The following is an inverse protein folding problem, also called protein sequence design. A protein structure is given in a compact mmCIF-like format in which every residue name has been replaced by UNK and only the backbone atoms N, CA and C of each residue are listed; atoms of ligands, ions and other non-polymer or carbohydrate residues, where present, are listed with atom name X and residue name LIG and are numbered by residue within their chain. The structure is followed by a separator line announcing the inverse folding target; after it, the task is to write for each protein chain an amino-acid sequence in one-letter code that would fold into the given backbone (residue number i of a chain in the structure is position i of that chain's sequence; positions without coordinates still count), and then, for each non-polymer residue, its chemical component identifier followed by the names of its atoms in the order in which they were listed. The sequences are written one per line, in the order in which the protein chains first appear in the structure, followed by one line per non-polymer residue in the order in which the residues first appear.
data_IF_356199956256
#
_entry.id   IF_356199956256
#
_cell.length_a   1.000
_cell.length_b   1.000
_cell.length_c   1.000
_cell.angle_alpha   90.00
_cell.angle_beta   90.00
_cell.angle_gamma   90.00
#
_symmetry.space_group_name_H-M   'P 1'
#
loop_
_entity.id
_entity.type
_entity.pdbx_description
1 polymer ?
#
# COMPACT_ATOMS: atom_id res chain seq x y z
N UNK A 1 -11.32 27.81 13.80
CA UNK A 1 -11.51 26.84 12.57
C UNK A 1 -13.38 26.72 12.34
N UNK A 2 -13.24 27.34 11.16
CA UNK A 2 -14.46 27.27 10.44
C UNK A 2 -15.45 25.23 9.88
N UNK A 3 -16.36 25.94 10.01
CA UNK A 3 -17.02 24.38 9.81
C UNK A 3 -16.71 24.33 8.12
N UNK A 4 -16.84 25.41 7.35
CA UNK A 4 -16.11 25.31 5.74
C UNK A 4 -14.96 24.66 5.53
N UNK A 5 -13.82 24.55 6.76
CA UNK A 5 -12.51 24.28 6.59
C UNK A 5 -12.39 22.89 7.32
N UNK A 6 -13.58 22.44 7.93
CA UNK A 6 -13.67 20.96 8.20
C UNK A 6 -13.96 20.16 6.65
N UNK A 7 -15.38 20.60 6.22
CA UNK A 7 -15.86 19.81 4.88
C UNK A 7 -14.67 20.04 3.92
N UNK A 8 -13.95 20.70 3.60
CA UNK A 8 -13.22 20.84 2.60
C UNK A 8 -11.91 20.07 2.63
N UNK A 9 -11.22 20.12 4.13
CA UNK A 9 -10.43 18.87 4.01
C UNK A 9 -10.88 17.55 4.22
N UNK A 10 -12.02 17.08 4.85
CA UNK A 10 -12.74 15.81 5.15
C UNK A 10 -12.71 15.56 3.30
N UNK A 11 -13.29 16.55 2.53
CA UNK A 11 -13.38 16.13 0.94
C UNK A 11 -12.20 15.41 0.35
N UNK A 12 -11.16 16.56 1.20
CA UNK A 12 -9.78 16.28 0.30
C UNK A 12 -8.84 14.85 1.00
N UNK A 13 -9.53 14.25 2.22
CA UNK A 13 -8.87 13.24 2.59
C UNK A 13 -9.59 12.14 1.84
N UNK A 14 -11.06 12.42 1.73
CA UNK A 14 -11.45 11.39 1.49
C UNK A 14 -11.36 11.05 -0.26
N UNK A 15 -11.04 11.91 -1.03
CA UNK A 15 -10.36 11.58 -2.64
C UNK A 15 -9.23 11.31 -2.61
N UNK A 16 -7.52 11.74 -1.37
CA UNK A 16 -7.06 11.21 -1.12
C UNK A 16 -6.82 9.13 -1.29
N UNK A 17 -7.85 8.80 -0.24
CA UNK A 17 -7.82 7.95 -0.06
C UNK A 17 -8.68 6.80 -1.11
N UNK A 18 -9.62 7.35 -1.60
CA UNK A 18 -9.99 6.46 -2.99
C UNK A 18 -9.25 6.27 -4.25
N UNK A 19 -8.42 7.73 -4.24
CA UNK A 19 -7.03 6.97 -5.36
C UNK A 19 -6.32 6.39 -4.39
N UNK A 20 -6.37 6.23 -3.27
CA UNK A 20 -4.96 5.11 -2.23
C UNK A 20 -5.66 3.91 -2.71
N UNK A 21 -7.07 3.30 -2.57
CA UNK A 21 -7.71 2.29 -2.39
C UNK A 21 -7.87 2.09 -3.95
N UNK A 22 -7.68 2.95 -5.17
CA UNK A 22 -7.96 2.53 -7.01
C UNK A 22 -6.33 1.58 -7.21
N UNK A 23 -5.48 2.59 -6.84
CA UNK A 23 -3.98 2.33 -6.58
C UNK A 23 -3.88 0.91 -6.32
N UNK A 24 -3.98 0.49 -5.38
CA UNK A 24 -3.66 -0.65 -4.45
C UNK A 24 -4.67 -1.84 -5.39
N UNK A 25 -5.79 -1.01 -5.38
CA UNK A 25 -6.89 -2.23 -6.37
C UNK A 25 -5.59 -2.90 -8.15
N UNK A 26 -4.96 -1.94 -8.71
CA UNK A 26 -4.71 -1.83 -9.80
C UNK A 26 -2.79 -2.42 -9.82
N UNK A 27 -2.41 -2.67 -8.43
CA UNK A 27 -1.01 -3.10 -8.38
C UNK A 27 -1.46 -5.14 -7.73
N UNK A 28 -3.05 -4.98 -7.47
CA UNK A 28 -3.63 -5.72 -7.06
C UNK A 28 -3.60 -7.16 -8.42
N UNK A 29 -4.50 -5.94 -9.29
CA UNK A 29 -5.13 -7.06 -10.33
C UNK A 29 -4.31 -7.38 -11.84
N UNK A 30 -2.88 -6.65 -11.91
CA UNK A 30 -2.19 -7.11 -12.49
C UNK A 30 -1.37 -7.85 -12.46
N UNK A 31 -1.33 -8.80 -14.02
CA UNK A 31 -0.81 -10.20 -13.61
C UNK A 31 1.07 -10.30 -13.88
N UNK A 32 1.41 -8.96 -13.56
CA UNK A 32 2.89 -9.13 -13.20
C UNK A 32 3.21 -8.90 -11.98
N UNK A 33 4.91 -9.02 -11.71
CA UNK A 33 5.37 -9.00 -10.52
C UNK A 33 5.64 -7.04 -10.32
N UNK A 34 4.98 -6.62 -9.38
CA UNK A 34 5.02 -5.15 -8.63
C UNK A 34 6.54 -5.11 -7.32
N UNK A 35 7.20 -4.78 -7.34
CA UNK A 35 8.44 -4.72 -6.19
C UNK A 35 8.58 -3.55 -6.23
N UNK A 36 8.90 -2.82 -4.86
CA UNK A 36 9.58 -1.45 -4.79
C UNK A 36 10.68 -1.51 -3.41
N UNK A 37 11.57 -1.16 -3.73
CA UNK A 37 12.73 -0.84 -2.84
C UNK A 37 13.15 0.27 -2.19
N UNK A 38 13.75 0.56 -1.07
CA UNK A 38 14.37 1.92 -0.72
C UNK A 38 15.56 1.91 -1.04
N UNK A 39 16.09 2.95 -0.53
CA UNK A 39 17.85 3.33 -1.22
C UNK A 39 18.83 2.16 -0.44
N UNK A 40 18.34 1.34 0.70
CA UNK A 40 19.06 0.12 1.53
C UNK A 40 18.80 -0.61 0.70
N UNK A 41 17.68 -0.90 -0.16
CA UNK A 41 17.85 -1.85 -1.38
C UNK A 41 16.19 -2.71 -0.69
N UNK A 42 15.67 -2.61 0.52
CA UNK A 42 14.82 -3.10 0.85
C UNK A 42 13.41 -2.96 0.86
N UNK A 43 12.35 -4.26 0.43
CA UNK A 43 11.20 -3.98 -0.46
C UNK A 43 10.19 -3.24 0.57
N UNK A 44 10.04 -2.49 0.17
CA UNK A 44 8.52 -1.65 0.56
C UNK A 44 7.70 -1.29 -0.05
N UNK A 45 7.05 -2.61 -0.95
CA UNK A 45 5.78 -2.80 -1.54
C UNK A 45 6.21 -4.09 -2.39
N UNK A 46 5.26 -5.27 -2.21
CA UNK A 46 5.11 -6.48 -2.91
C UNK A 46 3.85 -6.71 -3.31
N UNK A 47 3.46 -6.75 -4.59
CA UNK A 47 1.78 -6.89 -4.89
C UNK A 47 1.63 -8.22 -5.18
N UNK A 48 0.07 -8.90 -4.58
CA UNK A 48 -0.46 -10.25 -4.65
C UNK A 48 0.26 -11.30 -5.37
N UNK A 49 0.69 -10.56 -7.06
CA UNK A 49 0.97 -11.59 -8.04
C UNK A 49 2.27 -12.48 -7.52
N UNK A 50 3.19 -10.81 -7.11
CA UNK A 50 4.94 -11.62 -6.26
C UNK A 50 4.78 -12.03 -5.05
N UNK A 51 3.96 -12.23 -3.77
CA UNK A 51 3.73 -12.78 -2.90
C UNK A 51 3.35 -14.90 -3.57
N UNK A 52 2.32 -14.64 -4.43
CA UNK A 52 1.89 -16.18 -5.22
C UNK A 52 3.22 -16.83 -5.81
N UNK A 53 3.95 -15.88 -6.61
CA UNK A 53 5.27 -16.38 -7.44
C UNK A 53 6.51 -17.00 -6.29
N UNK A 54 6.69 -16.18 -5.55
CA UNK A 54 7.92 -16.06 -4.49
C UNK A 54 7.32 -17.52 -3.46
N UNK A 55 6.26 -17.98 -3.31
CA UNK A 55 5.79 -18.69 -2.50
C UNK A 55 5.66 -18.79 -0.83
N UNK A 56 5.96 -17.44 -0.96
CA UNK A 56 6.01 -16.77 0.51
C UNK A 56 4.47 -17.17 1.21
N UNK A 57 3.97 -18.34 1.40
CA UNK A 57 2.49 -18.17 2.34
C UNK A 57 2.25 -17.01 2.71
N UNK A 58 1.16 -15.96 2.46
CA UNK A 58 0.52 -15.08 2.45
C UNK A 58 0.77 -14.07 4.25
N UNK A 59 0.96 -15.64 5.32
CA UNK A 59 1.27 -15.17 6.66
C UNK A 59 2.86 -14.92 7.43
N UNK A 60 3.60 -15.46 6.33
CA UNK A 60 5.14 -15.04 6.49
C UNK A 60 5.51 -14.17 6.16
N UNK A 61 5.07 -13.34 5.84
CA UNK A 61 6.24 -11.94 4.89
C UNK A 61 5.48 -10.81 5.76
N UNK A 62 4.41 -10.99 6.15
CA UNK A 62 3.36 -10.44 7.01
C UNK A 62 3.97 -9.18 8.19
N UNK A 63 4.89 -10.51 8.51
CA UNK A 63 5.71 -10.48 10.17
C UNK A 63 6.56 -9.53 9.76
N UNK A 64 7.26 -9.59 8.76
CA UNK A 64 8.34 -8.59 8.66
C UNK A 64 8.10 -7.35 8.44
N UNK A 65 6.88 -7.20 7.63
CA UNK A 65 6.24 -5.80 6.91
C UNK A 65 5.35 -5.02 8.57
N UNK A 66 5.01 -6.16 9.02
CA UNK A 66 4.34 -4.57 10.85
C UNK A 66 5.84 -4.68 11.78
N UNK A 67 7.10 -4.84 11.31
CA UNK A 67 8.00 -4.03 11.99
C UNK A 67 8.35 -3.09 10.73
N UNK A 68 7.92 -2.74 10.09
CA UNK A 68 8.76 -1.22 9.15
C UNK A 68 7.80 -0.03 9.24
N UNK A 69 6.25 -0.54 9.87
CA UNK A 69 5.06 0.58 9.86
C UNK A 69 4.97 0.82 11.45
N UNK A 70 5.51 0.58 12.87
CA UNK A 70 5.69 0.56 14.02
C UNK A 70 6.70 1.31 14.62
N UNK A 71 7.35 2.09 13.68
CA UNK A 71 8.31 3.04 14.16
C UNK A 71 8.05 5.03 14.08
#
# INVERSE_FOLDING_TARGET
MTLENITEKEKIEERLKKEQIRADLYLDLAGVIFVALNKNGEITLLNKKGYKVLEYNDGEFMFNLLSIHKK
#
